data_IF_612089702094
#
_entry.id   IF_612089702094
#
_cell.length_a   1.000
_cell.length_b   1.000
_cell.length_c   1.000
_cell.angle_alpha   90.00
_cell.angle_beta   90.00
_cell.angle_gamma   90.00
#
_symmetry.space_group_name_H-M   'P 1'
#
loop_
_entity.id
_entity.type
_entity.pdbx_description
1 polymer ?
#
# COMPACT_ATOMS: atom_id res chain seq x y z
N UNK A 1 -31.08 2.94 -36.58
CA UNK A 1 -31.54 3.09 -35.10
C UNK A 1 -30.80 2.53 -34.46
N UNK A 2 -31.62 1.38 -33.92
CA UNK A 2 -31.25 0.64 -32.87
C UNK A 2 -29.76 0.70 -32.98
N UNK A 3 -28.76 0.19 -33.85
CA UNK A 3 -27.62 0.36 -33.65
C UNK A 3 -26.56 1.06 -32.69
N UNK A 4 -27.06 2.84 -32.77
CA UNK A 4 -26.53 3.45 -32.38
C UNK A 4 -26.84 3.55 -30.35
N UNK A 5 -28.18 3.00 -30.40
CA UNK A 5 -28.26 3.09 -28.80
C UNK A 5 -27.55 2.17 -28.11
N UNK A 6 -26.66 1.22 -28.95
CA UNK A 6 -26.00 -0.47 -28.40
C UNK A 6 -24.58 0.71 -28.41
N UNK A 7 -24.49 1.24 -29.32
CA UNK A 7 -22.88 2.07 -29.42
C UNK A 7 -22.64 2.77 -27.78
N UNK A 8 -23.79 3.40 -27.87
CA UNK A 8 -23.98 4.52 -26.52
C UNK A 8 -23.55 3.78 -25.65
N UNK A 9 -24.66 2.71 -25.17
CA UNK A 9 -24.96 1.64 -23.88
C UNK A 9 -23.23 1.27 -23.62
N UNK A 10 -22.45 0.74 -24.67
CA UNK A 10 -21.30 0.25 -24.57
C UNK A 10 -19.88 1.31 -24.42
N UNK A 11 -20.23 2.58 -24.40
CA UNK A 11 -18.97 3.38 -24.48
C UNK A 11 -19.40 3.91 -23.00
N UNK A 12 -20.92 4.09 -22.49
CA UNK A 12 -20.91 3.93 -21.11
C UNK A 12 -20.83 3.18 -19.84
N UNK A 13 -20.75 1.85 -20.42
CA UNK A 13 -20.30 0.86 -19.65
C UNK A 13 -18.89 1.00 -19.08
N UNK A 14 -17.91 1.08 -20.12
CA UNK A 14 -16.62 1.83 -20.27
C UNK A 14 -16.11 2.24 -19.58
N UNK A 15 -16.84 3.36 -19.45
CA UNK A 15 -16.75 4.64 -18.50
C UNK A 15 -17.01 4.29 -17.52
N UNK A 16 -17.81 3.48 -16.75
CA UNK A 16 -18.07 3.20 -15.77
C UNK A 16 -17.30 2.03 -14.40
N UNK A 17 -16.71 1.43 -15.91
CA UNK A 17 -15.35 0.22 -15.30
C UNK A 17 -14.19 1.09 -14.89
N UNK A 18 -13.49 2.13 -16.12
CA UNK A 18 -12.62 2.64 -15.57
C UNK A 18 -12.68 4.04 -15.07
N UNK A 19 -13.81 4.39 -14.15
CA UNK A 19 -13.86 5.30 -13.01
C UNK A 19 -13.73 4.17 -11.67
N UNK A 20 -14.17 2.99 -11.44
CA UNK A 20 -14.38 2.26 -10.42
C UNK A 20 -12.95 1.48 -10.17
N UNK A 21 -11.85 1.44 -11.55
CA UNK A 21 -10.59 0.69 -11.80
C UNK A 21 -9.35 2.32 -11.00
N UNK A 22 -9.67 3.32 -11.21
CA UNK A 22 -8.73 4.45 -10.91
C UNK A 22 -9.40 4.66 -9.28
N UNK A 23 -10.32 4.21 -8.89
CA UNK A 23 -10.31 4.22 -7.41
C UNK A 23 -9.51 3.42 -6.12
N UNK A 24 -8.79 2.45 -7.17
CA UNK A 24 -8.13 1.24 -6.26
C UNK A 24 -6.71 1.30 -6.44
N UNK A 25 -6.22 0.93 -4.64
CA UNK A 25 -4.69 1.25 -4.73
C UNK A 25 -3.91 0.46 -5.46
N UNK A 26 -2.75 0.86 -5.99
CA UNK A 26 -2.27 -0.49 -7.18
C UNK A 26 -1.27 -1.04 -6.18
N UNK A 27 -0.96 -2.24 -6.93
CA UNK A 27 0.43 -3.21 -6.06
C UNK A 27 1.05 -3.00 -6.63
N UNK A 28 2.49 -2.68 -5.85
CA UNK A 28 3.78 -2.50 -6.31
C UNK A 28 4.76 -3.32 -5.56
N UNK A 29 5.77 -3.87 -6.33
CA UNK A 29 7.00 -4.49 -5.48
C UNK A 29 7.90 -3.37 -4.42
N UNK A 30 8.52 -3.96 -3.38
CA UNK A 30 9.25 -2.94 -3.08
C UNK A 30 10.75 -2.59 -3.45
N UNK A 31 10.67 -3.51 -4.33
CA UNK A 31 11.91 -2.92 -5.14
C UNK A 31 12.12 -1.66 -6.08
N UNK A 32 10.53 -1.43 -6.60
CA UNK A 32 10.08 -0.49 -7.52
C UNK A 32 9.73 0.62 -6.65
N UNK A 33 9.78 0.81 -5.96
CA UNK A 33 9.41 1.59 -4.78
C UNK A 33 10.80 2.20 -3.76
N UNK A 34 11.56 1.34 -3.99
CA UNK A 34 12.93 0.88 -3.08
C UNK A 34 13.90 1.85 -4.33
N UNK A 35 14.17 1.63 -5.40
CA UNK A 35 14.62 2.26 -6.57
C UNK A 35 14.32 3.67 -7.18
N UNK A 36 12.99 4.26 -6.58
CA UNK A 36 12.46 5.79 -6.91
C UNK A 36 11.84 6.36 -5.84
N UNK A 37 11.97 6.35 -4.66
CA UNK A 37 10.94 6.36 -3.26
C UNK A 37 9.84 7.93 -3.74
N UNK A 38 10.41 8.77 -4.24
CA UNK A 38 9.97 10.23 -4.50
C UNK A 38 8.93 9.93 -5.77
N UNK A 39 8.85 9.18 -6.39
CA UNK A 39 8.09 9.00 -7.29
C UNK A 39 6.90 8.43 -7.09
N UNK A 40 6.73 7.59 -5.67
CA UNK A 40 5.70 6.69 -4.85
C UNK A 40 5.02 7.90 -3.60
N UNK A 41 5.85 8.68 -3.39
CA UNK A 41 6.11 9.53 -1.97
C UNK A 41 4.48 10.33 -2.30
N UNK A 42 3.29 10.11 -0.70
CA UNK A 42 2.04 10.69 -1.16
C UNK A 42 1.19 9.73 -2.13
N UNK A 43 1.54 8.45 -2.37
CA UNK A 43 0.56 7.88 -3.21
C UNK A 43 0.07 6.60 -2.17
N UNK A 44 -1.02 6.27 -2.17
CA UNK A 44 -1.89 5.29 -2.02
C UNK A 44 -1.70 4.08 -2.52
N UNK A 45 -0.71 3.11 -2.09
CA UNK A 45 -0.04 1.98 -2.51
C UNK A 45 -0.41 0.66 -2.16
N UNK A 46 -0.47 -0.76 -2.55
CA UNK A 46 -0.85 -1.77 -1.30
C UNK A 46 0.55 -3.05 -1.64
N UNK A 47 0.91 -3.61 -0.66
CA UNK A 47 2.17 -4.29 -1.02
C UNK A 47 1.89 -5.60 -0.33
N UNK A 48 2.27 -6.96 -0.22
CA UNK A 48 1.89 -8.03 0.03
C UNK A 48 3.43 -9.08 0.11
N UNK A 49 3.69 -9.49 1.47
CA UNK A 49 4.66 -10.15 2.00
C UNK A 49 4.70 -10.87 3.34
N UNK A 50 5.77 -11.26 3.72
CA UNK A 50 5.92 -11.84 5.24
C UNK A 50 7.03 -11.10 5.99
N UNK A 51 6.17 -10.88 7.24
CA UNK A 51 6.44 -9.76 8.32
C UNK A 51 8.04 -10.27 8.88
N UNK A 52 9.07 -9.56 8.68
CA UNK A 52 10.33 -9.94 9.23
C UNK A 52 10.93 -9.49 10.56
N UNK A 53 10.03 -8.43 10.95
CA UNK A 53 10.55 -7.83 11.98
C UNK A 53 9.80 -6.94 12.74
N UNK A 54 9.47 -6.61 13.86
CA UNK A 54 8.13 -5.18 14.07
C UNK A 54 8.94 -4.78 15.87
N UNK A 55 8.18 -3.73 15.96
CA UNK A 55 8.55 -3.58 17.40
C UNK A 55 7.56 -1.97 17.31
N UNK A 56 6.96 -1.95 18.93
CA UNK A 56 6.02 -1.36 19.28
C UNK A 56 5.23 -1.96 20.61
N UNK A 57 3.78 -0.97 20.88
CA UNK A 57 3.31 -1.19 22.35
C UNK A 57 2.44 -0.55 21.82
N UNK A 58 0.98 -0.93 22.81
CA UNK A 58 -0.35 -0.20 22.78
C UNK A 58 -0.78 -0.65 21.03
N UNK A 59 -0.84 -1.35 20.65
CA UNK A 59 -0.95 -1.36 19.19
C UNK A 59 -0.74 -0.22 17.86
N UNK A 60 0.24 0.24 18.57
CA UNK A 60 1.13 1.45 17.52
C UNK A 60 2.59 0.96 17.76
N UNK A 61 2.81 1.26 15.95
CA UNK A 61 4.26 0.64 15.93
C UNK A 61 4.68 0.41 14.76
N UNK A 62 6.04 -0.14 14.13
CA UNK A 62 6.31 -0.44 12.50
C UNK A 62 6.54 -1.80 12.57
N UNK A 63 6.28 -2.37 11.61
CA UNK A 63 6.75 -3.64 11.14
C UNK A 63 7.37 -3.75 9.79
N UNK A 64 8.57 -4.77 9.72
CA UNK A 64 8.87 -4.71 8.43
C UNK A 64 8.47 -5.78 7.33
N UNK A 65 8.22 -5.97 5.99
CA UNK A 65 7.34 -6.65 4.89
C UNK A 65 8.52 -7.18 4.17
N UNK A 66 8.90 -8.43 3.73
CA UNK A 66 9.33 -8.68 2.78
C UNK A 66 8.64 -9.32 1.93
N UNK A 67 8.63 -8.69 0.48
CA UNK A 67 7.69 -9.49 -0.34
C UNK A 67 8.43 -10.62 -1.62
N UNK A 68 9.70 -10.29 -1.01
CA UNK A 68 10.76 -11.01 -2.17
C UNK A 68 11.20 -10.06 -2.52
N UNK A 69 11.54 -9.33 -3.02
CA UNK A 69 11.60 -8.02 -4.12
C UNK A 69 12.88 -6.88 -2.97
N UNK A 70 12.65 -7.44 -2.01
CA UNK A 70 13.53 -6.17 -0.96
C UNK A 70 12.29 -6.08 -0.21
N UNK A 71 12.63 -4.98 1.34
CA UNK A 71 11.90 -4.94 2.72
C UNK A 71 11.42 -3.46 2.63
N UNK A 72 10.54 -3.14 3.44
CA UNK A 72 9.82 -1.93 3.05
C UNK A 72 9.17 -1.81 4.85
N UNK A 73 9.37 -1.12 5.56
CA UNK A 73 8.91 -0.30 7.54
C UNK A 73 7.44 -0.03 6.76
N UNK A 74 6.72 -0.62 7.97
CA UNK A 74 5.30 0.12 7.59
C UNK A 74 4.92 0.55 9.13
N UNK A 75 4.10 1.71 9.06
CA UNK A 75 3.78 2.29 10.49
C UNK A 75 2.41 2.18 10.63
N UNK A 76 2.21 1.37 11.82
CA UNK A 76 0.41 0.97 11.93
C UNK A 76 0.23 1.83 13.50
N UNK A 77 -0.84 2.40 13.05
CA UNK A 77 -1.65 3.30 13.94
C UNK A 77 -2.94 3.00 14.15
N UNK A 78 -2.93 1.88 15.49
CA UNK A 78 -4.27 1.39 15.73
C UNK A 78 -4.68 0.26 15.16
N UNK A 79 -4.13 -0.45 13.94
CA UNK A 79 -4.03 -1.81 13.40
C UNK A 79 -3.68 -2.86 14.55
N UNK A 80 -3.00 -2.17 14.97
CA UNK A 80 -1.93 -3.40 15.84
C UNK A 80 -0.72 -3.73 15.16
N UNK A 81 0.54 -4.56 15.66
CA UNK A 81 1.76 -4.74 14.78
C UNK A 81 1.74 -6.21 15.11
N UNK A 82 1.83 -6.73 13.66
CA UNK A 82 1.65 -8.20 13.36
C UNK A 82 3.00 -8.77 14.13
N UNK A 83 3.04 -9.93 14.51
CA UNK A 83 4.50 -11.09 15.02
C UNK A 83 5.27 -11.00 13.34
N UNK A 84 6.38 -11.53 13.60
CA UNK A 84 7.78 -11.81 12.72
C UNK A 84 6.67 -13.17 12.04
N UNK A 85 6.92 -13.69 10.80
CA UNK A 85 6.44 -14.86 9.91
C UNK A 85 5.13 -14.53 9.51
N UNK A 86 4.20 -13.68 9.47
CA UNK A 86 2.92 -13.16 9.27
C UNK A 86 2.55 -13.04 7.76
N UNK A 87 2.09 -13.46 7.43
CA UNK A 87 1.90 -13.22 5.56
C UNK A 87 0.80 -12.04 5.42
N UNK A 88 0.61 -10.99 4.87
CA UNK A 88 -0.23 -10.08 5.19
C UNK A 88 0.25 -8.97 3.75
N UNK A 89 -1.39 -8.33 3.49
CA UNK A 89 -1.16 -7.49 2.45
C UNK A 89 -1.79 -5.59 3.60
N UNK A 90 -0.75 -4.94 3.19
CA UNK A 90 -1.00 -3.27 3.84
C UNK A 90 -1.55 -3.06 3.04
N UNK A 91 -2.07 -1.73 3.00
CA UNK A 91 -2.42 -0.72 2.18
C UNK A 91 -1.89 1.04 2.63
N UNK A 92 -1.72 1.80 2.25
CA UNK A 92 -1.16 2.94 2.62
C UNK A 92 -0.02 3.95 1.75
N UNK A 93 0.42 5.13 2.57
CA UNK A 93 0.45 6.29 1.52
C UNK A 93 2.21 5.86 1.99
N UNK A 94 3.04 6.21 0.67
CA UNK A 94 4.70 6.30 0.75
C UNK A 94 4.67 7.83 1.31
N UNK A 95 5.61 7.55 2.58
CA UNK A 95 6.31 9.25 3.32
C UNK A 95 7.75 8.93 3.52
N UNK A 96 8.57 9.55 2.85
CA UNK A 96 10.28 9.97 2.95
C UNK A 96 10.57 10.24 3.97
N UNK A 97 11.14 10.46 5.03
CA UNK A 97 11.25 10.81 6.50
C UNK A 97 10.61 10.69 7.68
N UNK A 98 10.57 9.53 8.22
CA UNK A 98 10.01 9.74 9.34
C UNK A 98 10.78 8.48 10.86
N UNK A 99 10.01 9.41 11.54
CA UNK A 99 11.11 8.94 13.23
C UNK A 99 9.84 8.53 13.97
N UNK A 100 10.50 6.81 14.55
CA UNK A 100 9.35 6.23 15.91
C UNK A 100 10.45 5.44 16.36
N UNK A 101 10.18 6.00 17.58
CA UNK A 101 10.97 5.18 18.72
C UNK A 101 12.52 5.18 19.16
N UNK A 102 12.77 6.20 18.67
CA UNK A 102 14.08 6.50 18.45
C UNK A 102 14.94 6.29 17.00
N UNK A 103 14.15 5.92 16.08
CA UNK A 103 14.60 5.42 14.93
C UNK A 103 13.65 5.57 13.73
N UNK A 104 15.32 6.46 12.64
CA UNK A 104 14.46 7.51 11.44
C UNK A 104 14.14 6.54 10.32
N UNK A 105 13.70 6.56 9.32
CA UNK A 105 13.23 5.63 8.55
C UNK A 105 13.51 6.68 7.02
N UNK A 106 14.01 6.23 6.05
CA UNK A 106 14.25 6.80 4.99
C UNK A 106 13.12 6.91 3.94
N UNK A 107 11.98 5.83 4.18
CA UNK A 107 11.19 5.41 3.64
C UNK A 107 10.53 4.69 4.26
N UNK A 108 8.93 4.93 4.50
CA UNK A 108 8.18 4.11 5.23
C UNK A 108 6.44 4.23 4.56
N UNK A 109 5.75 3.21 4.50
CA UNK A 109 4.77 3.06 4.32
C UNK A 109 4.01 3.40 5.82
N UNK A 110 3.06 4.53 5.50
CA UNK A 110 1.75 4.52 6.37
C UNK A 110 0.52 4.18 6.32
N UNK A 111 0.37 2.95 7.24
CA UNK A 111 -1.10 2.17 6.89
C UNK A 111 -2.39 2.80 7.04
N UNK A 112 -2.70 3.08 5.98
CA UNK A 112 -4.62 3.80 6.07
C UNK A 112 -5.88 2.91 6.06
N UNK A 113 -5.49 1.48 6.30
CA UNK A 113 -6.90 0.82 6.17
C UNK A 113 -6.20 -0.59 6.86
N UNK A 114 -7.26 -1.10 7.25
CA UNK A 114 -7.19 -2.45 7.96
C UNK A 114 -6.42 -3.66 7.23
N UNK A 115 -5.98 -4.08 7.34
CA UNK A 115 -5.37 -5.73 6.83
C UNK A 115 -5.80 -6.38 6.40
N UNK A 116 -5.56 -7.08 4.88
CA UNK A 116 -6.03 -8.31 4.28
C UNK A 116 -5.12 -9.67 4.64
#
# INVERSE_FOLDING_TARGET
>A
MTRMRTRLLCVLLVSAAGLLLAGCPSRESVAKINQDPARFAGKEISIAGQVTDSFGAAGTGVFQIDDGTGTMWVFSKGYGVPGGGAKLAVTGVIQQGFAFGGRNFATILLETEPRH
#
